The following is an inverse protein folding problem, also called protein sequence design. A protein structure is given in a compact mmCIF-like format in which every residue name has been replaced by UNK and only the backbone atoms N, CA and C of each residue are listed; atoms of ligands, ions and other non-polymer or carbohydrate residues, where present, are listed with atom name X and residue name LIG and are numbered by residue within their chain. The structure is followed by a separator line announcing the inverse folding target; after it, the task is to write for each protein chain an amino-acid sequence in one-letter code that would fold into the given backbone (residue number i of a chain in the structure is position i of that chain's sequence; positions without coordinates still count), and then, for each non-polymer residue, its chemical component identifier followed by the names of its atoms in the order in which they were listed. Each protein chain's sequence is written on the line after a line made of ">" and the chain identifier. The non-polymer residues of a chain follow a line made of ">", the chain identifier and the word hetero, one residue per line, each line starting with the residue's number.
data_IF_547983101421
#
_entry.id   IF_547983101421
#
_cell.length_a   1.000
_cell.length_b   1.000
_cell.length_c   1.000
_cell.angle_alpha   90.00
_cell.angle_beta   90.00
_cell.angle_gamma   90.00
#
_symmetry.space_group_name_H-M   'P 1'
#
loop_
_entity.id
_entity.type
_entity.pdbx_description
1 polymer ?
#
# COMPACT_ATOMS: atom_id res chain seq x y z
N UNK A 1 -16.20 27.84 -16.34
CA UNK A 1 -17.93 28.22 -15.91
C UNK A 1 -18.45 26.66 -14.73
N UNK A 2 -18.32 27.18 -13.47
CA UNK A 2 -18.97 26.74 -12.55
C UNK A 2 -17.99 25.21 -12.16
N UNK A 3 -17.02 25.37 -10.68
CA UNK A 3 -16.71 24.46 -10.24
C UNK A 3 -17.90 24.48 -9.18
N UNK A 4 -18.78 23.14 -9.30
CA UNK A 4 -19.78 22.62 -8.46
C UNK A 4 -18.83 21.60 -7.06
N UNK A 5 -18.63 22.21 -6.42
CA UNK A 5 -18.82 21.54 -4.93
C UNK A 5 -19.74 20.82 -4.85
N UNK A 6 -20.07 19.73 -4.88
CA UNK A 6 -21.04 18.78 -4.54
C UNK A 6 -20.25 17.77 -3.58
N UNK A 7 -20.59 18.18 -2.12
CA UNK A 7 -20.00 17.23 -0.99
C UNK A 7 -20.87 15.73 -1.10
N UNK A 8 -19.96 15.29 -1.71
CA UNK A 8 -20.45 13.99 -1.76
C UNK A 8 -19.53 12.97 -0.49
N UNK A 9 -20.84 12.26 -0.25
CA UNK A 9 -20.65 11.40 1.71
C UNK A 9 -19.70 10.42 1.07
N UNK A 10 -18.42 10.59 1.89
CA UNK A 10 -17.23 9.46 1.89
C UNK A 10 -18.01 8.10 2.68
N UNK A 11 -18.79 7.45 2.23
CA UNK A 11 -18.41 5.62 2.47
C UNK A 11 -17.17 5.45 2.31
N UNK A 12 -16.40 5.71 3.44
CA UNK A 12 -15.05 4.88 3.54
C UNK A 12 -15.28 3.69 4.10
N UNK A 13 -15.75 2.63 3.65
CA UNK A 13 -15.30 1.48 4.39
C UNK A 13 -14.13 1.23 4.36
N UNK A 14 -13.90 1.02 5.29
CA UNK A 14 -12.33 0.41 5.99
C UNK A 14 -11.72 -0.84 5.00
N UNK A 15 -11.59 -0.42 4.13
CA UNK A 15 -10.78 -1.30 3.07
C UNK A 15 -9.15 -1.16 3.64
N UNK A 16 -8.80 -1.63 4.82
CA UNK A 16 -7.79 -2.04 5.99
C UNK A 16 -7.85 -3.71 5.02
N UNK A 17 -6.68 -3.95 4.74
CA UNK A 17 -6.12 -5.46 3.83
C UNK A 17 -6.66 -5.92 2.95
N UNK A 18 -7.13 -4.90 2.09
CA UNK A 18 -6.74 -5.85 0.55
C UNK A 18 -5.93 -4.59 -0.52
N UNK A 19 -4.84 -4.68 -0.22
CA UNK A 19 -3.56 -4.51 -1.07
C UNK A 19 -3.55 -5.09 -2.55
N UNK A 20 -3.39 -4.64 -3.50
CA UNK A 20 -3.92 -4.93 -4.85
C UNK A 20 -2.85 -6.56 -4.33
N UNK A 21 -3.69 -7.21 -4.96
CA UNK A 21 -3.22 -8.72 -4.87
C UNK A 21 -2.01 -8.65 -5.77
N UNK A 22 -1.52 -8.53 -7.18
CA UNK A 22 -0.23 -8.36 -7.53
C UNK A 22 0.32 -7.64 -7.13
N UNK A 23 0.50 -6.74 -6.50
CA UNK A 23 1.12 -5.65 -5.70
C UNK A 23 1.65 -6.06 -4.55
N UNK A 24 1.30 -6.73 -3.43
CA UNK A 24 1.32 -7.46 -1.95
C UNK A 24 1.72 -8.66 -2.33
N UNK A 25 1.51 -9.55 -3.29
CA UNK A 25 1.95 -10.95 -3.86
C UNK A 25 3.67 -10.62 -3.99
N UNK A 26 4.12 -9.19 -4.81
CA UNK A 26 5.09 -8.92 -5.02
C UNK A 26 5.83 -8.86 -4.13
N UNK A 27 5.31 -7.99 -3.33
CA UNK A 27 6.15 -7.52 -2.26
C UNK A 27 6.41 -8.47 -0.86
N UNK A 28 4.95 -9.31 -0.84
CA UNK A 28 5.55 -10.23 -0.03
C UNK A 28 6.49 -11.19 -0.95
N UNK A 29 6.21 -11.33 -1.95
CA UNK A 29 7.68 -12.43 -3.04
C UNK A 29 8.87 -11.75 -2.72
N UNK A 30 8.97 -10.46 -3.00
CA UNK A 30 10.04 -9.70 -2.49
C UNK A 30 10.76 -10.08 -1.05
N UNK A 31 9.54 -9.64 -0.36
CA UNK A 31 10.00 -10.01 1.76
C UNK A 31 10.61 -11.51 1.79
N UNK A 32 9.83 -12.38 0.92
CA UNK A 32 10.18 -13.49 1.26
C UNK A 32 12.04 -14.19 0.60
N UNK A 33 11.82 -13.59 -0.66
CA UNK A 33 13.11 -13.48 -1.28
C UNK A 33 13.98 -13.35 -0.56
N UNK A 34 13.60 -11.89 0.20
CA UNK A 34 14.73 -11.35 0.73
C UNK A 34 14.98 -11.94 2.62
N UNK A 35 14.18 -12.94 2.57
CA UNK A 35 14.43 -14.22 3.69
C UNK A 35 15.62 -15.24 3.36
N UNK A 36 15.23 -15.59 2.26
CA UNK A 36 16.26 -16.26 2.12
C UNK A 36 17.95 -15.90 2.06
N UNK A 37 18.64 -17.18 3.42
CA UNK A 37 19.85 -16.59 3.44
C UNK A 37 20.96 -17.29 2.45
N UNK A 38 21.28 -16.52 1.92
CA UNK A 38 22.48 -16.41 0.98
C UNK A 38 23.28 -16.37 1.94
N UNK A 39 24.15 -17.34 2.04
CA UNK A 39 25.53 -16.90 2.62
C UNK A 39 26.77 -17.15 1.60
N UNK A 40 26.74 -15.77 1.07
CA UNK A 40 27.72 -15.26 0.68
C UNK A 40 28.71 -14.54 1.07
N UNK A 41 30.23 -15.13 0.97
CA UNK A 41 30.95 -14.73 1.49
C UNK A 41 30.85 -13.05 1.83
N UNK A 42 31.73 -12.48 2.69
CA UNK A 42 31.83 -11.05 2.97
C UNK A 42 32.68 -9.97 1.68
N UNK A 43 31.98 -9.94 0.44
CA UNK A 43 32.59 -9.28 -0.22
C UNK A 43 33.18 -8.02 0.10
N UNK A 44 34.13 -7.34 -0.29
CA UNK A 44 34.15 -6.34 0.37
C UNK A 44 32.65 -4.69 -0.37
N UNK A 45 31.41 -4.81 0.30
CA UNK A 45 30.52 -4.06 -0.01
C UNK A 45 30.95 -2.58 0.47
N UNK A 46 29.88 -1.58 -0.70
CA UNK A 46 30.30 -0.83 -0.50
C UNK A 46 30.37 0.20 0.60
N UNK A 47 30.54 1.18 1.26
CA UNK A 47 30.02 1.64 2.49
C UNK A 47 28.66 2.79 2.43
N UNK A 48 28.38 3.01 1.50
CA UNK A 48 27.20 3.24 0.97
C UNK A 48 25.96 2.26 1.08
N UNK A 49 26.37 1.10 0.56
CA UNK A 49 25.57 -0.13 0.74
C UNK A 49 25.62 -0.78 2.08
N UNK A 50 26.76 -0.54 2.73
CA UNK A 50 26.99 -1.31 4.15
C UNK A 50 25.61 -0.24 4.86
N UNK A 51 26.26 0.92 5.15
CA UNK A 51 25.07 1.75 5.80
C UNK A 51 23.57 1.78 5.66
N UNK A 52 23.14 1.34 4.22
CA UNK A 52 21.54 1.27 3.98
C UNK A 52 21.10 -0.30 4.41
N UNK A 53 21.98 -1.02 4.53
CA UNK A 53 21.82 -2.21 5.10
C UNK A 53 21.32 -2.21 6.51
N UNK A 54 22.48 -1.95 7.11
CA UNK A 54 22.11 -1.43 8.75
C UNK A 54 21.24 -0.56 9.43
N UNK A 55 20.42 0.28 8.34
CA UNK A 55 19.57 0.92 8.44
C UNK A 55 18.08 0.13 8.00
N UNK A 56 17.81 -0.44 7.36
CA UNK A 56 17.16 -1.56 7.62
C UNK A 56 17.07 -2.22 8.25
N UNK A 57 17.95 -3.32 9.09
CA UNK A 57 18.20 -3.98 10.08
C UNK A 57 17.45 -3.40 11.24
N UNK A 58 18.33 -2.04 11.65
CA UNK A 58 17.79 -1.09 12.85
C UNK A 58 16.40 -0.89 12.80
N UNK A 59 16.19 -0.93 11.72
CA UNK A 59 14.45 -0.28 11.47
C UNK A 59 13.84 -1.57 11.92
N UNK A 60 13.84 -2.76 11.11
CA UNK A 60 12.62 -4.23 11.40
C UNK A 60 13.38 -4.23 12.77
N UNK A 61 14.61 -4.45 13.59
CA UNK A 61 14.54 -4.71 14.69
C UNK A 61 14.16 -3.50 16.05
N UNK A 62 14.07 -2.10 15.36
CA UNK A 62 13.35 -1.80 16.25
C UNK A 62 11.48 -2.10 16.27
N UNK A 63 11.00 -1.98 14.89
CA UNK A 63 9.50 -2.33 14.67
C UNK A 63 9.00 -3.41 15.63
N UNK A 64 9.80 -4.80 15.52
CA UNK A 64 9.80 -5.68 16.58
C UNK A 64 9.65 -5.76 17.68
N UNK A 65 10.52 -4.86 18.31
CA UNK A 65 11.00 -4.31 19.72
C UNK A 65 9.72 -3.72 19.93
N UNK A 66 9.31 -2.68 19.20
CA UNK A 66 7.95 -1.59 19.95
C UNK A 66 6.73 -2.56 19.67
N UNK A 67 6.65 -3.60 18.95
CA UNK A 67 5.17 -4.33 18.64
C UNK A 67 5.52 -5.16 19.61
N UNK A 68 6.24 -5.92 20.67
CA UNK A 68 6.79 -6.95 21.56
C UNK A 68 6.24 -5.70 22.74
N UNK A 69 6.84 -4.83 23.06
CA UNK A 69 5.81 -3.85 23.96
C UNK A 69 5.07 -3.07 23.98
N UNK A 70 4.49 -3.27 22.72
CA UNK A 70 3.07 -2.81 22.78
C UNK A 70 1.91 -3.87 23.15
N UNK A 71 2.40 -5.39 23.00
CA UNK A 71 2.18 -6.39 23.62
C UNK A 71 1.88 -6.21 24.80
N UNK A 72 2.89 -6.25 25.29
CA UNK A 72 2.86 -5.97 26.76
C UNK A 72 2.49 -5.46 27.29
N UNK A 73 2.72 -3.68 27.07
CA UNK A 73 1.92 -2.84 27.43
C UNK A 73 0.31 -3.01 27.60
N UNK A 74 -0.40 -3.57 26.06
CA UNK A 74 -1.83 -4.01 26.28
C UNK A 74 -2.29 -4.86 27.46
N UNK A 75 -1.46 -5.97 27.65
CA UNK A 75 -1.98 -6.83 28.78
C UNK A 75 -1.94 -6.02 29.95
N UNK A 76 -0.62 -5.03 30.17
CA UNK A 76 -0.89 -4.21 31.60
C UNK A 76 -1.83 -3.40 31.64
N UNK A 77 -2.07 -2.45 30.41
CA UNK A 77 -3.21 -1.87 30.57
C UNK A 77 -4.60 -2.78 31.08
N UNK A 78 -4.92 -3.41 30.26
CA UNK A 78 -6.09 -4.43 30.58
C UNK A 78 -6.00 -4.79 31.47
N UNK A 79 -5.18 -5.54 33.09
CA UNK A 79 -4.71 -5.67 33.99
C UNK A 79 -4.79 -4.55 34.93
N UNK A 80 -4.75 -3.45 34.61
CA UNK A 80 -4.87 -1.73 35.42
C UNK A 80 -6.54 -1.53 35.08
N UNK A 81 -6.93 -2.07 34.10
CA UNK A 81 -8.60 -1.52 33.86
C UNK A 81 -9.66 -2.49 34.62
N UNK A 82 -8.57 -3.89 34.81
CA UNK A 82 -9.84 -4.81 35.08
C UNK A 82 -10.42 -5.64 34.01
N UNK A 83 -10.03 -5.85 32.71
CA UNK A 83 -10.52 -6.05 31.36
C UNK A 83 -9.38 -7.28 31.25
N UNK A 84 -10.37 -7.93 30.43
CA UNK A 84 -9.60 -9.45 30.19
C UNK A 84 -9.09 -9.24 28.51
N UNK A 85 -7.18 -9.45 29.19
CA UNK A 85 -6.46 -9.07 27.95
C UNK A 85 -6.25 -9.57 26.01
N UNK A 86 -7.06 -10.86 26.27
CA UNK A 86 -7.82 -11.60 25.11
C UNK A 86 -8.47 -10.45 24.16
N UNK A 87 -10.01 -10.08 24.84
CA UNK A 87 -10.65 -9.36 24.29
C UNK A 87 -10.80 -8.05 24.30
N UNK A 88 -9.69 -7.42 24.93
CA UNK A 88 -8.96 -5.75 24.83
C UNK A 88 -8.68 -5.39 23.61
N UNK A 89 -9.99 -4.55 22.74
CA UNK A 89 -10.12 -4.01 21.49
C UNK A 89 -9.03 -2.52 21.16
N UNK A 90 -8.90 -2.17 20.41
CA UNK A 90 -8.30 -0.59 20.32
C UNK A 90 -9.21 0.44 20.86
N UNK A 91 -10.34 0.32 20.71
CA UNK A 91 -10.94 1.10 21.44
C UNK A 91 -11.29 1.18 23.01
N UNK A 92 -11.06 0.33 23.55
CA UNK A 92 -10.95 0.56 24.98
C UNK A 92 -9.23 0.53 25.30
N UNK A 93 -8.57 0.55 24.47
CA UNK A 93 -7.16 1.06 25.21
C UNK A 93 -7.28 2.83 24.91
N UNK A 94 -7.74 2.95 23.36
CA UNK A 94 -7.98 4.47 23.35
C UNK A 94 -9.05 5.40 24.56
N UNK A 95 -9.98 4.30 24.60
CA UNK A 95 -10.63 4.80 26.37
C UNK A 95 -9.75 4.78 27.65
N UNK A 96 -9.15 3.48 27.84
CA UNK A 96 -8.28 4.00 28.96
C UNK A 96 -7.39 4.31 29.13
N UNK A 97 -6.59 4.85 27.88
CA UNK A 97 -5.67 6.25 28.28
C UNK A 97 -6.08 7.26 28.18
N UNK A 98 -7.30 7.80 27.43
CA UNK A 98 -8.39 8.82 27.72
C UNK A 98 -8.35 9.19 29.54
N UNK A 99 -8.70 8.13 30.12
CA UNK A 99 -9.70 8.17 31.23
C UNK A 99 -7.78 8.31 32.20
N UNK A 100 -7.00 7.05 31.49
CA UNK A 100 -5.70 7.64 32.96
C UNK A 100 -4.83 9.01 32.98
N UNK A 101 -4.40 9.41 31.34
CA UNK A 101 -3.93 10.47 31.01
C UNK A 101 -5.03 11.92 30.28
N UNK A 102 -5.57 12.37 31.27
CA UNK A 102 -6.47 13.28 30.63
C UNK A 102 -5.87 14.36 30.18
N UNK A 103 -6.32 14.69 29.06
CA UNK A 103 -5.53 15.82 28.61
C UNK A 103 -6.25 16.89 27.78
N UNK A 104 -6.15 18.09 28.11
CA UNK A 104 -7.19 18.97 27.84
C UNK A 104 -6.85 19.99 26.14
N UNK A 105 -5.69 19.01 25.76
CA UNK A 105 -4.98 19.53 24.60
C UNK A 105 -6.22 19.44 22.94
N UNK A 106 -6.64 20.51 22.47
CA UNK A 106 -7.25 20.93 21.42
C UNK A 106 -7.00 20.13 20.18
N UNK A 107 -6.00 19.91 19.85
CA UNK A 107 -5.10 19.59 18.76
C UNK A 107 -5.25 17.86 19.29
N UNK A 108 -6.06 16.75 18.66
CA UNK A 108 -6.07 15.46 19.32
C UNK A 108 -5.21 14.56 18.50
N UNK A 109 -3.93 14.79 17.36
CA UNK A 109 -2.80 14.53 17.36
C UNK A 109 -1.46 14.54 18.26
N UNK A 110 -1.83 15.48 19.46
CA UNK A 110 -1.02 16.16 20.53
C UNK A 110 -1.48 15.65 21.74
N UNK A 111 -2.38 14.74 21.44
CA UNK A 111 -2.88 13.73 23.17
C UNK A 111 -1.77 12.37 22.86
N UNK A 112 -1.94 11.54 24.41
CA UNK A 112 -1.14 10.87 24.29
C UNK A 112 -2.26 9.54 23.54
N UNK A 113 -1.37 8.32 23.02
CA UNK A 113 -2.17 7.89 22.16
C UNK A 113 -0.90 6.36 22.45
N UNK A 114 -1.85 5.38 22.35
CA UNK A 114 -1.50 3.87 23.02
C UNK A 114 -2.19 3.33 21.12
N UNK A 115 -1.20 3.03 20.30
CA UNK A 115 -1.73 2.45 19.14
C UNK A 115 -0.20 1.30 18.64
N UNK A 116 -0.62 0.51 17.44
CA UNK A 116 -0.08 -0.82 17.02
C UNK A 116 1.36 0.50 16.09
N UNK A 117 2.57 -0.11 16.37
CA UNK A 117 3.81 0.68 15.84
C UNK A 117 3.35 0.87 14.29
N UNK A 118 2.35 0.35 13.48
CA UNK A 118 2.48 0.56 12.33
C UNK A 118 1.77 1.55 12.02
N UNK A 119 1.09 1.77 12.73
CA UNK A 119 0.17 3.06 12.47
C UNK A 119 0.99 4.19 13.24
N UNK A 120 1.69 4.29 14.06
CA UNK A 120 2.63 5.56 15.08
C UNK A 120 3.87 5.64 13.54
N UNK A 121 4.37 4.80 13.63
CA UNK A 121 5.63 5.02 12.78
C UNK A 121 5.36 4.93 10.81
N UNK A 122 5.97 5.87 10.11
CA UNK A 122 6.22 6.06 8.87
C UNK A 122 6.50 4.34 8.23
N UNK A 123 5.58 3.85 7.06
CA UNK A 123 6.17 2.69 6.23
C UNK A 123 7.43 3.10 5.57
N UNK A 124 8.33 2.57 6.16
CA UNK A 124 9.27 2.28 5.20
C UNK A 124 9.50 1.28 4.25
N UNK A 125 9.99 1.49 3.13
CA UNK A 125 10.42 0.13 2.34
C UNK A 125 11.81 -0.70 2.72
N UNK A 126 11.16 -2.19 2.66
CA UNK A 126 12.18 -2.96 3.25
C UNK A 126 13.61 -2.61 2.70
N UNK A 127 15.00 -3.74 2.57
CA UNK A 127 16.04 -3.60 1.90
C UNK A 127 15.93 -3.67 -0.23
N UNK A 128 15.97 -3.00 -0.91
CA UNK A 128 15.66 -3.68 -1.78
C UNK A 128 16.68 -4.26 -2.88
N UNK A 129 17.69 -4.83 -1.97
CA UNK A 129 18.82 -5.53 -2.66
C UNK A 129 19.70 -6.83 -1.78
N UNK A 130 20.14 -7.74 -2.12
CA UNK A 130 20.87 -8.47 -1.15
C UNK A 130 22.34 -7.94 -1.34
N UNK A 131 22.86 -8.97 -0.60
CA UNK A 131 24.08 -8.41 0.30
C UNK A 131 25.21 -8.38 -0.90
N UNK A 132 24.94 -9.33 -1.69
CA UNK A 132 25.79 -9.18 -3.22
C UNK A 132 25.65 -7.88 -3.86
N UNK A 133 24.70 -7.09 -3.83
CA UNK A 133 24.15 -5.68 -4.23
C UNK A 133 23.75 -6.04 -5.72
N UNK A 134 22.43 -7.32 -5.79
CA UNK A 134 21.55 -7.30 -6.38
C UNK A 134 20.22 -7.06 -6.28
N UNK A 135 19.54 -6.13 -6.99
CA UNK A 135 18.52 -5.58 -6.58
C UNK A 135 17.11 -6.77 -6.63
N UNK A 136 16.28 -6.55 -5.59
CA UNK A 136 15.10 -7.79 -5.78
C UNK A 136 14.43 -7.08 -7.23
N UNK A 137 14.21 -6.00 -7.14
CA UNK A 137 13.04 -5.38 -8.58
C UNK A 137 13.86 -4.99 -9.69
N UNK A 138 13.32 -5.97 -10.66
CA UNK A 138 14.19 -5.87 -12.28
C UNK A 138 14.00 -4.71 -12.51
N UNK A 139 12.85 -3.34 -12.41
CA UNK A 139 12.51 -2.02 -12.58
C UNK A 139 13.58 -1.24 -11.23
N UNK A 140 14.57 -1.83 -10.10
CA UNK A 140 15.25 -1.10 -9.58
C UNK A 140 15.74 0.22 -10.02
N UNK A 141 16.93 0.41 -11.23
CA UNK A 141 17.10 0.91 -11.79
C UNK A 141 16.88 2.13 -12.17
N UNK A 142 14.95 2.14 -12.40
CA UNK A 142 14.14 3.68 -12.57
C UNK A 142 14.52 4.18 -11.28
N UNK A 143 14.86 4.34 -10.04
CA UNK A 143 14.56 4.76 -8.85
C UNK A 143 13.48 4.51 -8.37
N UNK A 144 12.06 4.32 -9.28
CA UNK A 144 10.73 3.99 -8.81
C UNK A 144 9.71 2.95 -9.54
N UNK A 145 10.71 1.78 -8.92
CA UNK A 145 10.24 0.43 -9.34
C UNK A 145 8.80 -0.15 -9.04
N UNK A 146 7.81 0.55 -8.17
CA UNK A 146 6.65 0.28 -7.92
C UNK A 146 6.01 1.20 -8.73
N UNK A 147 5.56 2.40 -8.81
CA UNK A 147 5.19 3.49 -10.02
C UNK A 147 5.61 2.69 -11.16
N UNK A 148 6.55 2.33 -11.74
CA UNK A 148 6.37 1.94 -12.57
C UNK A 148 6.08 0.34 -13.16
N UNK A 149 6.25 -0.16 -12.11
CA UNK A 149 5.34 -1.88 -12.35
C UNK A 149 3.85 -1.50 -12.15
N UNK A 150 3.15 -0.53 -11.28
CA UNK A 150 2.01 -0.18 -11.62
C UNK A 150 1.60 0.01 -13.18
N UNK A 151 2.48 0.62 -14.09
CA UNK A 151 2.35 1.51 -15.37
C UNK A 151 2.27 0.23 -15.98
N UNK A 152 3.04 -0.51 -15.88
CA UNK A 152 3.44 -1.55 -16.66
C UNK A 152 2.63 -2.77 -16.30
N UNK A 153 1.65 -3.06 -15.17
CA UNK A 153 0.36 -3.92 -15.36
C UNK A 153 -0.51 -3.25 -16.19
N UNK A 154 -0.78 -1.97 -15.70
CA UNK A 154 -1.59 -1.14 -16.76
C UNK A 154 -1.79 -1.46 -18.21
N UNK A 155 -0.41 -1.36 -18.71
CA UNK A 155 -0.47 -1.88 -20.17
C UNK A 155 -0.49 -3.42 -20.56
N UNK A 156 -0.43 -4.16 -19.75
CA UNK A 156 -0.41 -5.64 -19.70
C UNK A 156 -2.12 -5.60 -19.73
N UNK A 157 -2.77 -4.70 -18.72
CA UNK A 157 -4.15 -5.13 -18.91
C UNK A 157 -5.07 -4.69 -20.05
N UNK A 158 -3.91 -3.46 -20.53
CA UNK A 158 -4.62 -3.37 -21.99
C UNK A 158 -4.40 -4.17 -23.06
N UNK A 159 -2.87 -4.73 -22.87
CA UNK A 159 -2.76 -5.73 -23.76
C UNK A 159 -3.73 -6.92 -24.02
N UNK A 160 -4.14 -7.19 -22.87
CA UNK A 160 -4.82 -8.53 -22.66
C UNK A 160 -6.27 -8.29 -23.03
N UNK A 161 -6.78 -7.32 -22.82
CA UNK A 161 -8.03 -6.54 -23.04
C UNK A 161 -8.08 -6.81 -24.86
N UNK A 162 -6.97 -6.04 -25.41
CA UNK A 162 -7.15 -5.79 -26.76
C UNK A 162 -6.59 -7.34 -27.72
N UNK A 163 -5.87 -8.16 -26.80
CA UNK A 163 -6.22 -9.78 -27.29
C UNK A 163 -7.11 -10.39 -27.74
N UNK A 164 -8.25 -10.34 -26.39
CA UNK A 164 -9.37 -10.56 -26.13
C UNK A 164 -10.37 -10.04 -26.95
N UNK A 165 -10.50 -8.75 -27.31
CA UNK A 165 -11.17 -8.23 -28.26
C UNK A 165 -11.14 -8.59 -30.00
N UNK A 166 -9.80 -9.09 -30.18
CA UNK A 166 -9.19 -9.40 -31.33
C UNK A 166 -9.81 -10.62 -31.31
N UNK A 167 -10.03 -11.89 -30.46
CA UNK A 167 -10.41 -13.09 -30.50
C UNK A 167 -12.16 -13.34 -30.69
N UNK A 168 -12.67 -12.04 -29.96
CA UNK A 168 -14.16 -11.72 -30.58
C UNK A 168 -14.32 -11.60 -31.34
N UNK A 169 -13.72 -10.31 -32.32
CA UNK A 169 -13.85 -10.15 -33.41
C UNK A 169 -13.49 -11.21 -34.52
N UNK A 170 -12.58 -11.85 -34.14
CA UNK A 170 -12.44 -13.15 -35.06
C UNK A 170 -13.62 -13.91 -35.31
N UNK A 171 -14.51 -14.35 -33.83
CA UNK A 171 -15.70 -14.64 -33.63
C UNK A 171 -17.08 -14.30 -34.21
N UNK A 172 -16.57 -13.14 -34.35
CA UNK A 172 -18.12 -12.15 -35.24
C UNK A 172 -18.48 -11.49 -34.07
N UNK A 173 -18.31 -11.31 -32.80
CA UNK A 173 -18.80 -11.19 -31.87
C UNK A 173 -18.52 -9.89 -31.04
N UNK A 174 -19.86 -8.96 -31.66
CA UNK A 174 -19.59 -7.51 -30.94
C UNK A 174 -19.19 -7.07 -29.64
N UNK A 175 -18.75 -6.14 -28.55
CA UNK A 175 -19.02 -5.71 -26.94
C UNK A 175 -20.39 -5.83 -26.80
N UNK A 176 -21.12 -6.53 -25.85
CA UNK A 176 -22.13 -6.12 -25.43
C UNK A 176 -22.13 -4.29 -25.01
N UNK A 177 -23.03 -3.87 -25.06
CA UNK A 177 -23.41 -2.02 -24.54
C UNK A 177 -24.06 -2.42 -23.47
N UNK A 178 -24.52 -3.45 -22.37
CA UNK A 178 -24.65 -3.46 -21.41
C UNK A 178 -23.44 -4.08 -20.52
N UNK A 179 -22.67 -4.48 -21.04
CA UNK A 179 -21.63 -5.18 -19.76
C UNK A 179 -20.55 -4.16 -20.08
N UNK A 180 -21.01 -2.76 -19.27
CA UNK A 180 -19.90 -1.89 -18.93
C UNK A 180 -19.35 -1.92 -18.16
N UNK A 181 -18.36 -1.44 -17.21
CA UNK A 181 -17.89 -1.19 -15.95
C UNK A 181 -18.57 -0.31 -15.21
N UNK A 182 -19.51 -0.01 -14.43
CA UNK A 182 -20.06 0.73 -13.36
C UNK A 182 -19.50 1.12 -12.61
N UNK A 183 -18.54 2.29 -12.35
CA UNK A 183 -17.87 2.89 -11.24
C UNK A 183 -18.44 4.01 -10.27
N UNK A 184 -19.81 4.12 -10.15
CA UNK A 184 -20.80 4.61 -9.38
C UNK A 184 -20.15 4.83 -8.24
N UNK A 185 -20.07 6.02 -7.36
CA UNK A 185 -19.43 5.89 -6.18
C UNK A 185 -17.79 5.65 -5.86
N UNK A 186 -16.70 5.28 -7.50
CA UNK A 186 -15.60 5.38 -6.78
C UNK A 186 -15.15 6.69 -6.89
N UNK A 187 -14.09 7.06 -7.05
CA UNK A 187 -13.11 8.13 -6.93
C UNK A 187 -11.70 7.82 -7.77
N UNK A 188 -10.65 8.17 -8.05
CA UNK A 188 -9.61 7.84 -8.59
C UNK A 188 -8.80 8.26 -7.37
N UNK A 189 -7.23 7.58 -6.87
CA UNK A 189 -6.86 7.79 -5.30
C UNK A 189 -5.77 9.08 -5.91
N UNK A 190 -6.13 9.85 -4.66
CA UNK A 190 -5.51 11.27 -4.93
C UNK A 190 -3.74 10.52 -4.90
N UNK A 191 -3.15 11.93 -5.37
CA UNK A 191 -1.65 11.59 -5.23
C UNK A 191 -1.36 11.81 -4.05
N UNK A 192 -1.36 11.99 -2.95
CA UNK A 192 -1.11 11.98 -1.59
C UNK A 192 -1.12 10.40 -0.84
N UNK A 193 -2.51 9.62 -1.74
CA UNK A 193 -2.73 8.21 -1.55
C UNK A 193 -2.05 7.28 -1.89
N UNK A 194 -1.90 7.95 -3.07
CA UNK A 194 -1.24 6.96 -4.02
C UNK A 194 0.61 6.77 -3.76
N UNK A 195 1.07 7.89 -3.64
CA UNK A 195 2.17 7.94 -2.58
C UNK A 195 2.57 7.12 -1.80
N UNK A 196 1.68 7.11 -0.80
CA UNK A 196 1.21 6.08 0.60
C UNK A 196 1.23 5.03 -0.29
N UNK A 197 0.47 4.28 -1.11
CA UNK A 197 -0.05 3.57 -1.53
C UNK A 197 1.57 2.63 -1.45
N UNK A 198 2.51 3.15 -2.76
CA UNK A 198 3.45 3.34 -3.37
C UNK A 198 4.95 3.39 -2.46
N UNK A 199 4.84 3.58 -1.03
CA UNK A 199 5.90 4.49 -0.45
C UNK A 199 7.06 5.24 -0.84
N UNK A 200 6.54 5.42 -2.76
CA UNK A 200 7.42 6.55 -3.27
C UNK A 200 6.74 8.19 -3.32
N UNK A 201 7.72 9.03 -3.55
CA UNK A 201 7.42 10.29 -4.35
C UNK A 201 7.02 9.69 -5.91
N UNK A 202 6.30 10.97 -6.00
CA UNK A 202 5.30 10.95 -7.58
C UNK A 202 5.35 12.47 -7.99
N UNK A 203 5.91 12.31 -8.88
CA UNK A 203 5.75 14.36 -9.72
C UNK A 203 4.15 14.24 -9.94
N UNK A 204 4.06 15.50 -10.38
CA UNK A 204 2.73 16.03 -10.58
C UNK A 204 2.28 16.01 -12.23
N UNK A 205 3.20 15.60 -12.79
CA UNK A 205 3.22 15.02 -14.26
C UNK A 205 3.01 13.71 -14.70
N UNK A 206 3.49 13.30 -13.40
CA UNK A 206 3.85 11.64 -13.62
C UNK A 206 2.29 10.74 -13.12
N UNK A 207 1.64 11.45 -11.86
CA UNK A 207 0.24 11.58 -11.68
C UNK A 207 -0.41 11.11 -12.57
N UNK A 208 -0.30 12.66 -13.23
CA UNK A 208 -1.31 13.09 -14.53
C UNK A 208 -1.40 12.16 -15.47
N UNK A 209 -0.15 11.56 -15.54
CA UNK A 209 0.32 10.68 -16.77
C UNK A 209 -0.39 9.04 -16.11
N UNK A 210 -0.45 9.14 -15.32
CA UNK A 210 -1.67 7.93 -14.68
C UNK A 210 -2.71 7.63 -14.72
N UNK A 211 -3.33 9.14 -14.22
CA UNK A 211 -4.96 9.33 -14.52
C UNK A 211 -4.96 8.87 -15.68
N UNK A 212 -4.46 9.41 -17.05
CA UNK A 212 -4.87 9.09 -18.33
C UNK A 212 -4.65 7.79 -18.46
N UNK A 213 -4.06 7.39 -18.13
CA UNK A 213 -3.21 5.84 -18.62
C UNK A 213 -4.80 4.80 -18.18
N UNK A 214 -4.77 5.24 -16.58
CA UNK A 214 -6.33 4.73 -16.44
C UNK A 214 -7.50 5.03 -16.60
N UNK A 215 -7.93 6.11 -17.48
CA UNK A 215 -9.21 6.42 -17.88
C UNK A 215 -8.88 6.25 -19.43
N UNK A 216 -7.84 6.12 -19.96
CA UNK A 216 -7.92 4.85 -21.22
C UNK A 216 -8.31 3.82 -20.82
N UNK A 217 -7.90 2.74 -20.26
CA UNK A 217 -7.88 1.80 -19.57
C UNK A 217 -9.49 1.10 -19.33
N UNK A 218 -9.84 1.98 -18.83
CA UNK A 218 -11.34 2.43 -18.39
C UNK A 218 -12.00 2.67 -19.79
N UNK A 219 -11.81 3.45 -20.90
CA UNK A 219 -12.60 3.30 -22.01
C UNK A 219 -12.66 2.49 -22.70
N UNK A 220 -11.45 1.55 -22.72
CA UNK A 220 -11.61 0.05 -24.05
C UNK A 220 -13.02 -0.95 -23.74
N UNK A 221 -13.34 -1.32 -24.91
CA UNK A 221 -14.35 -2.35 -24.83
C UNK A 221 -13.59 -3.38 -24.12
N UNK A 222 -14.27 -4.23 -23.52
CA UNK A 222 -14.66 -5.44 -22.41
C UNK A 222 -13.82 -4.76 -20.81
N UNK A 223 -14.06 -3.53 -20.71
CA UNK A 223 -13.11 -3.23 -19.27
C UNK A 223 -14.14 -4.00 -18.46
N UNK A 224 -15.09 -4.68 -18.16
CA UNK A 224 -15.86 -5.17 -17.01
C UNK A 224 -14.87 -6.35 -16.39
N UNK A 225 -13.95 -6.87 -17.69
CA UNK A 225 -12.96 -7.97 -16.88
C UNK A 225 -12.00 -7.75 -15.88
N UNK A 226 -11.60 -6.07 -16.23
CA UNK A 226 -10.38 -5.54 -15.18
C UNK A 226 -11.12 -4.95 -14.01
N UNK A 227 -12.86 -4.83 -13.38
CA UNK A 227 -13.49 -4.57 -12.35
C UNK A 227 -12.09 -4.92 -10.97
N UNK A 228 -11.37 -6.06 -10.95
CA UNK A 228 -11.59 -6.28 -9.69
C UNK A 228 -10.05 -5.27 -9.54
N UNK A 229 -8.71 -4.79 -10.50
CA UNK A 229 -7.82 -4.42 -10.53
C UNK A 229 -8.00 -2.88 -10.63
N UNK A 230 -9.38 -2.09 -10.85
CA UNK A 230 -9.59 -1.10 -11.23
C UNK A 230 -10.12 -0.37 -9.73
N UNK A 231 -11.03 -1.71 -8.95
CA UNK A 231 -11.41 -1.01 -7.45
C UNK A 231 -10.30 -1.69 -6.88
N UNK A 232 -9.51 -1.88 -7.17
CA UNK A 232 -8.38 -2.08 -5.96
C UNK A 232 -7.47 -0.74 -5.84
N UNK A 233 -7.36 0.16 -6.94
CA UNK A 233 -6.86 1.38 -7.17
C UNK A 233 -7.62 2.57 -7.28
#
# INVERSE_FOLDING_TARGET
>A
MLLNKIASFRVIENVGHRLLPNISILQKKYNELSTEKVDAEDKDISKAMKAYLTRAKEHEEFMKRENYEYQIGKRHLANMMGEDPETFTQEDVDNAIAYLFPSGIYDKKARPVMKPPEEIFPQRKAAEFDKSGRPFHYLFYTSRPNFYQLLHTIVENVRQLNKFEDSMNKKGILPDSNLTLDLTGYQWLDKNELESLLLESIGEKDYESFVLAIENLYKLPYSYRIQEFIKNI
#
